data_IF_378017879147
#
_entry.id   IF_378017879147
#
_cell.length_a   1.000
_cell.length_b   1.000
_cell.length_c   1.000
_cell.angle_alpha   90.00
_cell.angle_beta   90.00
_cell.angle_gamma   90.00
#
_symmetry.space_group_name_H-M   'P 1'
#
loop_
_entity.id
_entity.type
_entity.pdbx_description
1 polymer ?
#
# COMPACT_ATOMS: atom_id res chain seq x y z
N UNK A 1 -50.37 -32.10 7.37
CA UNK A 1 -49.60 -30.76 5.92
C UNK A 1 -49.24 -29.61 7.10
N UNK A 2 -48.71 -29.10 7.84
CA UNK A 2 -48.46 -28.56 8.54
C UNK A 2 -47.20 -27.32 7.77
N UNK A 3 -47.55 -26.38 6.71
CA UNK A 3 -46.71 -25.58 6.75
C UNK A 3 -46.47 -24.51 7.35
N UNK A 4 -45.12 -24.32 8.32
CA UNK A 4 -44.69 -23.68 8.94
C UNK A 4 -44.08 -22.25 8.06
N UNK A 5 -44.54 -21.05 8.44
CA UNK A 5 -44.64 -20.19 7.71
C UNK A 5 -42.79 -19.56 8.88
N UNK A 6 -41.83 -19.22 7.90
CA UNK A 6 -40.76 -18.44 8.03
C UNK A 6 -40.79 -16.79 9.00
N UNK A 7 -41.19 -16.84 10.20
CA UNK A 7 -40.36 -15.55 10.35
C UNK A 7 -39.50 -15.15 9.89
N UNK A 8 -39.58 -14.11 9.06
CA UNK A 8 -39.25 -13.33 8.25
C UNK A 8 -38.32 -12.36 9.30
N UNK A 9 -37.04 -12.19 9.66
CA UNK A 9 -36.54 -11.45 11.17
C UNK A 9 -36.22 -10.25 10.51
N UNK A 10 -36.54 -9.41 10.61
CA UNK A 10 -37.12 -7.53 11.01
C UNK A 10 -35.73 -7.52 11.61
N UNK A 11 -34.67 -7.60 10.66
CA UNK A 11 -33.29 -6.35 10.54
C UNK A 11 -34.21 -5.09 10.70
N UNK A 12 -33.35 -4.38 12.06
CA UNK A 12 -33.52 -3.30 12.28
C UNK A 12 -32.54 -2.43 11.57
N UNK A 13 -33.74 -1.23 10.50
CA UNK A 13 -32.93 -0.68 9.30
C UNK A 13 -32.11 0.51 10.31
N UNK A 14 -31.11 -0.09 10.84
CA UNK A 14 -30.16 0.58 11.32
C UNK A 14 -29.67 1.79 10.13
N UNK A 15 -29.79 3.35 10.23
CA UNK A 15 -29.28 4.04 9.60
C UNK A 15 -28.16 4.46 9.63
N UNK A 16 -26.88 3.12 9.20
CA UNK A 16 -25.96 3.21 9.29
C UNK A 16 -25.14 3.70 8.30
N UNK A 17 -24.79 5.21 8.52
CA UNK A 17 -23.76 6.14 7.84
C UNK A 17 -22.82 5.39 7.74
N UNK A 18 -22.31 4.46 7.62
CA UNK A 18 -21.35 3.22 7.01
C UNK A 18 -20.86 3.77 5.15
N UNK A 19 -20.55 4.69 5.37
CA UNK A 19 -19.37 5.02 3.54
C UNK A 19 -20.42 5.29 2.52
N UNK A 20 -21.29 6.40 2.13
CA UNK A 20 -21.38 6.56 0.63
C UNK A 20 -19.76 6.82 0.50
N UNK A 21 -18.66 6.25 0.63
CA UNK A 21 -17.74 6.58 -0.49
C UNK A 21 -17.85 5.83 -1.50
N UNK A 22 -18.18 7.03 -2.45
CA UNK A 22 -18.28 6.70 -4.25
C UNK A 22 -17.44 7.44 -4.61
N UNK A 23 -15.79 6.80 -4.55
CA UNK A 23 -14.72 7.48 -4.66
C UNK A 23 -14.89 7.62 -6.12
N UNK A 24 -15.05 9.26 -6.75
CA UNK A 24 -15.07 10.10 -7.71
C UNK A 24 -13.99 9.38 -8.89
N UNK A 25 -14.80 8.54 -10.12
CA UNK A 25 -14.11 7.84 -10.72
C UNK A 25 -13.14 8.79 -11.57
N UNK A 26 -13.04 9.62 -12.02
CA UNK A 26 -11.95 10.33 -12.49
C UNK A 26 -10.97 11.31 -11.42
N UNK A 27 -11.32 11.01 -9.60
CA UNK A 27 -10.38 11.10 -9.14
C UNK A 27 -9.38 10.14 -9.10
N UNK A 28 -9.84 8.63 -8.89
CA UNK A 28 -8.96 7.90 -8.70
C UNK A 28 -8.26 7.23 -9.95
N UNK A 29 -8.60 7.80 -11.18
CA UNK A 29 -8.02 7.79 -12.33
C UNK A 29 -6.98 8.69 -12.43
N UNK A 30 -7.36 10.41 -12.01
CA UNK A 30 -6.22 11.09 -11.82
C UNK A 30 -5.04 10.50 -10.86
N UNK A 31 -5.60 10.25 -10.13
CA UNK A 31 -4.12 9.45 -8.64
C UNK A 31 -3.48 8.33 -9.26
N UNK A 32 -4.07 7.78 -10.25
CA UNK A 32 -3.56 6.60 -10.64
C UNK A 32 -2.76 7.54 -11.64
N UNK A 33 -2.85 7.83 -12.78
CA UNK A 33 -1.73 8.83 -13.73
C UNK A 33 -0.70 9.50 -12.76
N UNK A 34 -0.77 10.04 -11.94
CA UNK A 34 -0.29 10.77 -10.55
C UNK A 34 1.08 9.91 -10.55
N UNK A 35 0.54 8.60 -10.00
CA UNK A 35 1.54 7.84 -9.14
C UNK A 35 2.00 6.86 -10.10
N UNK A 36 1.86 6.44 -11.44
CA UNK A 36 2.74 5.97 -12.54
C UNK A 36 3.33 7.10 -13.20
N UNK A 37 3.11 8.44 -13.10
CA UNK A 37 3.77 9.42 -13.71
C UNK A 37 5.18 9.47 -12.35
N UNK A 38 4.75 9.87 -11.16
CA UNK A 38 6.11 9.81 -10.17
C UNK A 38 6.73 8.45 -9.78
N UNK A 39 6.24 6.80 -10.44
CA UNK A 39 7.19 5.78 -10.37
C UNK A 39 8.03 6.15 -11.61
N UNK A 40 7.61 6.69 -12.80
CA UNK A 40 8.52 6.73 -14.25
C UNK A 40 9.67 8.25 -13.77
N UNK A 41 9.84 8.95 -12.78
CA UNK A 41 10.53 9.63 -12.18
C UNK A 41 11.46 9.10 -11.56
N UNK A 42 11.11 7.60 -10.88
CA UNK A 42 12.02 7.59 -9.79
C UNK A 42 13.70 7.14 -10.44
N UNK A 43 13.47 5.90 -11.78
CA UNK A 43 14.73 5.57 -12.01
C UNK A 43 15.53 7.08 -12.57
N UNK A 44 14.97 8.24 -13.55
CA UNK A 44 15.51 9.31 -13.60
C UNK A 44 16.49 9.87 -11.84
N UNK A 45 15.85 10.22 -10.99
CA UNK A 45 16.50 10.94 -9.83
C UNK A 45 17.57 9.74 -9.43
N UNK A 46 17.41 8.74 -9.40
CA UNK A 46 17.79 7.53 -9.01
C UNK A 46 19.59 7.31 -9.69
N UNK A 47 18.88 7.49 -11.82
CA UNK A 47 20.63 7.66 -11.93
C UNK A 47 21.39 8.96 -12.51
N UNK A 48 20.62 10.72 -11.81
CA UNK A 48 21.19 11.43 -11.91
C UNK A 48 21.79 11.76 -10.33
N UNK A 49 21.89 10.77 -9.60
CA UNK A 49 22.80 10.69 -8.33
C UNK A 49 24.41 10.83 -8.41
N UNK A 50 24.41 12.05 -7.82
CA UNK A 50 26.22 11.96 -7.37
C UNK A 50 27.41 10.12 -7.15
N UNK A 51 28.00 10.53 -8.18
CA UNK A 51 28.69 9.59 -8.11
C UNK A 51 29.50 9.01 -6.62
N UNK A 52 29.68 9.80 -6.38
CA UNK A 52 30.43 10.18 -4.97
C UNK A 52 29.52 9.05 -3.48
N UNK A 53 27.83 9.56 -3.93
CA UNK A 53 27.13 8.57 -3.19
C UNK A 53 26.73 7.20 -3.32
N UNK A 54 26.92 6.54 -2.41
CA UNK A 54 26.38 5.12 -2.30
C UNK A 54 25.14 5.13 -2.61
N UNK A 55 24.76 3.64 -3.31
CA UNK A 55 23.70 3.26 -3.40
C UNK A 55 22.61 3.18 -2.25
N UNK A 56 23.30 2.88 -0.81
CA UNK A 56 22.57 2.96 0.53
C UNK A 56 22.30 3.87 0.88
N UNK A 57 23.31 5.25 0.55
CA UNK A 57 23.29 6.46 1.72
C UNK A 57 22.05 6.93 0.73
N UNK A 58 21.99 6.71 -0.90
CA UNK A 58 20.94 7.64 -1.58
C UNK A 58 19.28 6.92 -1.30
N UNK A 59 19.48 5.85 -0.91
CA UNK A 59 18.01 4.59 -0.60
C UNK A 59 17.62 5.37 0.74
N UNK A 60 18.49 5.35 2.07
CA UNK A 60 18.18 6.19 2.97
C UNK A 60 17.40 7.39 3.07
N UNK A 61 18.45 8.33 2.11
CA UNK A 61 17.93 10.16 1.67
C UNK A 61 16.60 9.29 1.27
N UNK A 62 16.27 9.09 0.27
CA UNK A 62 14.58 8.64 0.12
C UNK A 62 13.43 8.00 0.78
N UNK A 63 14.22 7.23 2.03
CA UNK A 63 13.49 6.64 2.91
C UNK A 63 12.68 7.72 3.96
N UNK A 64 13.82 8.86 4.37
CA UNK A 64 14.24 9.91 4.91
C UNK A 64 13.12 11.49 4.82
N UNK A 65 12.95 11.17 3.43
CA UNK A 65 12.26 12.15 2.68
C UNK A 65 10.64 11.57 2.22
N UNK A 66 10.63 10.24 2.50
CA UNK A 66 9.02 9.71 2.56
C UNK A 66 8.64 10.11 3.90
N UNK A 67 9.37 9.41 4.95
CA UNK A 67 9.10 9.91 6.51
C UNK A 67 8.24 11.50 6.43
N UNK A 68 8.98 12.17 5.82
CA UNK A 68 9.27 13.58 6.42
C UNK A 68 7.42 14.24 5.23
N UNK A 69 7.61 13.54 4.21
CA UNK A 69 6.50 13.98 3.19
C UNK A 69 5.04 13.22 4.05
N UNK A 70 5.10 12.02 4.48
CA UNK A 70 4.09 11.29 5.49
C UNK A 70 3.20 11.95 6.53
N UNK A 71 5.02 12.32 7.28
CA UNK A 71 4.30 12.84 8.62
C UNK A 71 3.31 13.71 8.71
N UNK A 72 2.75 14.63 7.82
CA UNK A 72 1.96 15.63 7.96
C UNK A 72 0.70 15.77 7.67
N UNK A 73 0.49 14.40 6.89
CA UNK A 73 -0.99 13.66 6.57
C UNK A 73 -1.18 12.74 7.66
N UNK A 74 -0.20 12.37 8.24
CA UNK A 74 -0.36 11.42 9.52
C UNK A 74 -0.70 12.57 10.43
N UNK A 75 -0.47 13.11 10.87
CA UNK A 75 -0.56 14.54 12.18
C UNK A 75 -2.18 14.94 11.65
N UNK A 76 -2.42 14.94 10.08
CA UNK A 76 -3.72 15.51 9.55
C UNK A 76 -4.67 14.52 10.51
N UNK A 77 -4.38 13.26 10.07
CA UNK A 77 -5.62 12.57 10.28
C UNK A 77 -5.42 12.04 11.75
N UNK A 78 -4.53 12.30 12.63
CA UNK A 78 -4.33 12.25 14.18
C UNK A 78 -5.38 13.69 14.68
N UNK A 79 -5.46 15.03 14.13
CA UNK A 79 -6.55 15.85 14.16
C UNK A 79 -7.98 15.44 13.81
N UNK A 80 -8.36 14.46 13.47
CA UNK A 80 -9.99 13.94 12.81
C UNK A 80 -10.72 13.02 13.97
N UNK A 81 -11.40 13.43 14.05
CA UNK A 81 -12.74 12.57 15.36
C UNK A 81 -12.33 11.10 14.82
N UNK A 82 -12.07 10.66 13.82
CA UNK A 82 -11.50 8.99 13.48
C UNK A 82 -10.22 8.66 13.16
N UNK A 83 -9.01 8.68 14.57
CA UNK A 83 -7.58 8.72 13.77
C UNK A 83 -7.39 7.31 13.55
N UNK A 84 -8.09 6.56 13.07
CA UNK A 84 -7.76 5.18 12.23
C UNK A 84 -7.43 4.17 13.34
N UNK A 85 -5.48 3.99 13.58
CA UNK A 85 -5.06 3.16 14.07
C UNK A 85 -5.26 3.31 15.42
N UNK A 86 -5.22 4.45 15.65
CA UNK A 86 -5.22 4.75 17.04
C UNK A 86 -6.10 5.45 17.92
N UNK A 87 -7.65 4.82 17.06
CA UNK A 87 -9.36 5.04 17.74
C UNK A 87 -8.99 4.08 18.87
N UNK A 88 -9.84 4.49 19.73
CA UNK A 88 -9.69 3.73 21.04
C UNK A 88 -10.66 2.94 21.36
N UNK A 89 -11.58 2.74 20.19
CA UNK A 89 -12.55 1.29 19.85
C UNK A 89 -12.05 0.45 19.27
N UNK A 90 -10.96 0.57 18.76
CA UNK A 90 -10.32 -0.71 17.86
C UNK A 90 -9.78 -1.77 19.41
N UNK A 91 -10.24 -3.13 19.05
CA UNK A 91 -10.06 -4.45 19.69
C UNK A 91 -8.52 -4.38 19.47
N UNK A 92 -7.73 -4.51 20.67
CA UNK A 92 -6.40 -4.61 21.36
C UNK A 92 -5.40 -5.10 20.51
N UNK A 93 -5.75 -6.62 19.84
CA UNK A 93 -5.62 -7.40 19.27
C UNK A 93 -5.32 -7.30 17.49
N UNK A 94 -6.36 -6.63 17.49
CA UNK A 94 -6.30 -6.35 15.57
C UNK A 94 -5.61 -5.11 15.72
N UNK A 95 -5.54 -3.78 16.81
CA UNK A 95 -4.62 -2.95 16.51
C UNK A 95 -2.39 -3.82 16.50
N UNK A 96 -2.86 -4.41 17.58
CA UNK A 96 -0.94 -5.80 17.53
C UNK A 96 -1.16 -6.04 16.36
N UNK A 97 -1.46 -7.12 15.33
CA UNK A 97 -1.32 -7.19 14.26
C UNK A 97 -1.46 -6.09 13.52
N UNK A 98 -2.09 -5.22 13.36
CA UNK A 98 -1.99 -4.19 12.24
C UNK A 98 -0.34 -3.79 12.23
N UNK A 99 0.20 -3.04 13.65
CA UNK A 99 1.60 -2.70 14.19
C UNK A 99 2.45 -3.45 13.75
N UNK A 100 2.23 -5.28 13.61
CA UNK A 100 3.03 -5.73 13.36
C UNK A 100 3.04 -6.32 11.56
N UNK A 101 2.10 -6.34 11.16
CA UNK A 101 2.18 -6.01 9.31
C UNK A 101 2.64 -4.79 9.30
N UNK A 102 2.48 -3.53 10.05
CA UNK A 102 3.36 -2.55 9.05
C UNK A 102 4.58 -2.26 9.39
N UNK A 103 5.03 -2.86 10.21
CA UNK A 103 6.30 -3.13 10.63
C UNK A 103 6.90 -4.24 9.55
N UNK A 104 6.30 -5.50 9.47
CA UNK A 104 7.12 -6.55 8.49
C UNK A 104 6.96 -5.23 7.14
N UNK A 105 5.59 -4.95 6.70
CA UNK A 105 5.62 -3.88 5.43
C UNK A 105 7.01 -3.36 4.90
N UNK A 106 6.95 -2.04 6.38
CA UNK A 106 8.25 -0.97 6.20
C UNK A 106 9.39 -2.30 5.88
N UNK A 107 9.70 -3.27 6.60
CA UNK A 107 11.03 -3.76 6.46
C UNK A 107 10.93 -3.99 4.99
N UNK A 108 10.24 -4.57 4.30
CA UNK A 108 10.28 -5.68 3.32
C UNK A 108 10.40 -4.03 2.15
N UNK A 109 9.56 -3.00 2.34
CA UNK A 109 9.64 -1.87 1.46
C UNK A 109 10.93 -1.20 1.09
N UNK A 110 11.86 -1.04 2.61
CA UNK A 110 13.15 -0.79 2.99
C UNK A 110 14.27 -1.40 2.10
N UNK A 111 14.28 -2.56 2.03
CA UNK A 111 15.02 -4.08 1.89
C UNK A 111 14.63 -3.83 0.18
N UNK A 112 13.75 -3.94 -0.67
CA UNK A 112 13.06 -3.21 -1.88
C UNK A 112 13.49 -2.26 -2.19
N UNK A 113 13.38 -0.71 -1.44
CA UNK A 113 14.39 0.51 -2.50
C UNK A 113 15.35 0.37 -2.45
N UNK A 114 16.17 -0.49 -1.90
CA UNK A 114 17.70 -0.79 -1.60
C UNK A 114 17.63 -0.96 -2.65
N UNK A 115 17.43 -2.34 -3.20
CA UNK A 115 17.03 -3.42 -4.34
C UNK A 115 17.00 -2.58 -5.80
N UNK A 116 15.84 -1.56 -5.46
CA UNK A 116 15.84 -0.35 -6.87
C UNK A 116 16.95 0.65 -7.07
N UNK A 117 17.83 1.04 -6.43
CA UNK A 117 18.49 1.83 -6.44
C UNK A 117 19.75 0.67 -7.02
N UNK A 118 20.22 -0.15 -6.18
CA UNK A 118 21.19 -0.90 -6.83
C UNK A 118 21.22 -1.55 -8.18
N UNK A 119 19.82 -2.18 -8.15
CA UNK A 119 19.24 -2.11 -9.83
C UNK A 119 19.51 -1.52 -10.90
N UNK A 120 19.13 -0.34 -10.44
CA UNK A 120 19.54 1.04 -11.69
C UNK A 120 21.06 1.15 -11.97
N UNK A 121 21.54 1.55 -10.79
CA UNK A 121 23.31 1.11 -10.93
C UNK A 121 24.05 0.27 -11.76
N UNK A 122 23.19 -1.19 -11.25
CA UNK A 122 24.15 -2.20 -12.00
C UNK A 122 23.35 -2.43 -13.37
N UNK A 123 22.38 -2.60 -13.69
CA UNK A 123 21.60 -3.44 -14.67
C UNK A 123 21.25 -2.36 -15.79
N UNK A 124 21.25 -0.95 -15.25
CA UNK A 124 20.82 0.05 -15.81
C UNK A 124 19.30 0.60 -15.99
N UNK A 125 19.02 1.62 -15.87
CA UNK A 125 17.44 2.18 -15.90
C UNK A 125 16.32 1.12 -16.70
N UNK A 126 16.46 1.40 -17.77
CA UNK A 126 15.41 0.42 -18.96
C UNK A 126 15.28 -1.28 -18.33
N UNK A 127 16.34 -2.33 -18.17
CA UNK A 127 16.60 -3.52 -17.68
C UNK A 127 15.94 -3.20 -16.37
N UNK A 128 16.29 -2.63 -15.50
CA UNK A 128 15.74 -2.38 -13.76
C UNK A 128 14.06 -2.28 -14.06
N UNK A 129 13.66 -1.22 -14.81
CA UNK A 129 12.18 -0.89 -14.85
C UNK A 129 11.25 -2.02 -15.47
N UNK A 130 12.22 -2.56 -16.29
CA UNK A 130 11.41 -4.15 -16.66
C UNK A 130 11.11 -5.07 -15.90
N UNK A 131 12.29 -5.08 -15.55
CA UNK A 131 11.97 -6.58 -14.10
C UNK A 131 11.16 -5.93 -13.04
N UNK A 132 10.93 -4.54 -12.64
CA UNK A 132 9.92 -4.17 -11.62
C UNK A 132 8.76 -4.29 -12.37
N UNK A 133 8.17 -4.22 -13.35
CA UNK A 133 7.10 -4.34 -14.10
C UNK A 133 6.49 -5.74 -14.29
N UNK A 134 7.37 -6.96 -13.93
CA UNK A 134 7.13 -8.19 -13.65
C UNK A 134 6.65 -8.36 -12.55
N UNK A 135 6.52 -7.63 -11.36
CA UNK A 135 6.16 -7.57 -9.86
C UNK A 135 4.10 -8.09 -10.45
N UNK A 136 3.77 -7.90 -10.70
CA UNK A 136 1.79 -8.04 -11.42
C UNK A 136 2.03 -9.61 -11.77
N UNK A 137 3.13 -10.18 -12.68
CA UNK A 137 3.55 -11.60 -12.85
C UNK A 137 3.60 -12.32 -11.84
N UNK A 138 4.92 -12.17 -11.04
CA UNK A 138 5.10 -12.72 -9.70
C UNK A 138 4.17 -12.77 -9.27
N UNK A 139 2.85 -11.39 -8.54
CA UNK A 139 2.01 -11.89 -7.69
C UNK A 139 1.04 -12.85 -8.02
N UNK A 140 0.69 -12.95 -9.38
CA UNK A 140 -0.76 -13.90 -10.14
C UNK A 140 0.36 -15.01 -9.52
N UNK A 141 1.55 -15.31 -9.72
CA UNK A 141 1.87 -16.80 -9.47
C UNK A 141 1.72 -17.12 -7.78
N UNK A 142 2.55 -16.23 -6.92
CA UNK A 142 2.33 -16.39 -5.71
C UNK A 142 0.97 -16.53 -5.08
N UNK A 143 0.62 -15.16 -5.67
CA UNK A 143 -1.41 -15.75 -5.40
C UNK A 143 -1.98 -17.46 -5.64
N UNK A 144 -1.31 -17.81 -7.03
CA UNK A 144 -1.85 -19.49 -7.44
C UNK A 144 -1.32 -20.46 -6.39
N UNK A 145 -0.05 -19.59 -5.72
CA UNK A 145 0.90 -21.22 -5.06
C UNK A 145 0.62 -21.04 -3.65
N UNK A 146 0.25 -19.73 -3.05
CA UNK A 146 -0.28 -19.23 -1.48
C UNK A 146 -2.15 -19.96 -1.45
N UNK A 147 -2.78 -19.26 -2.41
CA UNK A 147 -4.21 -20.02 -2.33
C UNK A 147 -4.07 -20.70 -3.68
N UNK A 148 -4.13 -21.85 -3.31
CA UNK A 148 -4.90 -22.77 -4.04
C UNK A 148 -6.06 -22.67 -3.96
N UNK A 149 -6.73 -22.07 -5.09
CA UNK A 149 -7.84 -21.45 -5.51
C UNK A 149 -9.56 -23.04 -5.30
N UNK A 150 -9.44 -23.07 -4.12
CA UNK A 150 -10.51 -24.39 -4.11
C UNK A 150 -11.85 -23.47 -4.45
N UNK A 151 -12.18 -23.73 -5.63
CA UNK A 151 -13.06 -23.58 -6.63
C UNK A 151 -13.88 -24.72 -6.08
N UNK A 152 -14.83 -23.75 -5.16
CA UNK A 152 -16.23 -24.76 -4.73
C UNK A 152 -17.14 -24.35 -5.77
#
# INVERSE_FOLDING_TARGET
>A
MAGKQKQAYNFPSNNNSFLNFYPNRNIGVLLSFISLFLLGILPIISNSRPLALSALNFAFYLTLWELICSLPLFFYELTKPNPGIFQKSIIPNIRKKTFVIMGITGIIFSISTFFYVYAFETAGTISAAIAIQTYPLFSIVMEFILFKKKSN
#
